data_IF_632555677147
#
_entry.id   IF_632555677147
#
_cell.length_a   1.000
_cell.length_b   1.000
_cell.length_c   1.000
_cell.angle_alpha   90.00
_cell.angle_beta   90.00
_cell.angle_gamma   90.00
#
_symmetry.space_group_name_H-M   'P 1'
#
loop_
_entity.id
_entity.type
_entity.pdbx_description
1 polymer ?
#
# COMPACT_ATOMS: atom_id res chain seq x y z
N UNK A 1 -7.06 10.92 5.60
CA UNK A 1 -7.09 9.23 6.14
C UNK A 1 -7.51 8.96 5.21
N UNK A 2 -6.33 8.74 4.27
CA UNK A 2 -6.37 7.54 2.75
C UNK A 2 -5.94 6.32 3.13
N UNK A 3 -5.86 5.16 1.86
CA UNK A 3 -5.64 3.78 2.15
C UNK A 3 -4.24 3.66 2.64
N UNK A 4 -3.15 4.65 2.58
CA UNK A 4 -1.84 4.73 2.65
C UNK A 4 -1.28 5.10 4.26
N UNK A 5 -2.21 5.98 4.35
CA UNK A 5 -2.45 6.42 5.86
C UNK A 5 -2.80 5.40 6.66
N UNK A 6 -3.80 4.27 6.65
CA UNK A 6 -4.19 3.38 7.34
C UNK A 6 -3.26 2.33 6.93
N UNK A 7 -2.44 2.02 5.99
CA UNK A 7 -1.67 1.16 6.21
C UNK A 7 -0.13 1.54 6.84
N UNK A 8 0.11 2.69 6.69
CA UNK A 8 1.10 3.20 7.88
C UNK A 8 1.29 2.94 9.20
N UNK A 9 -0.20 3.24 9.50
CA UNK A 9 -0.66 3.35 11.06
C UNK A 9 -0.42 1.63 11.54
N UNK A 10 -0.83 0.70 10.35
CA UNK A 10 -0.69 -0.68 10.75
C UNK A 10 0.41 -1.10 10.78
N UNK A 11 1.33 -0.69 10.30
CA UNK A 11 2.66 -1.18 9.95
C UNK A 11 3.61 -0.90 11.35
N UNK A 12 3.41 0.71 11.48
CA UNK A 12 4.22 1.20 12.75
C UNK A 12 3.70 0.97 14.08
N UNK A 13 2.32 0.13 13.96
CA UNK A 13 1.42 0.01 15.06
C UNK A 13 2.38 -1.82 15.34
N UNK A 14 2.33 -2.56 14.42
CA UNK A 14 3.62 -3.91 14.00
C UNK A 14 4.64 -3.48 14.79
N UNK A 15 5.13 -3.15 13.93
CA UNK A 15 6.78 -2.75 14.36
C UNK A 15 6.59 -2.59 16.00
N UNK A 16 5.85 -1.69 16.20
CA UNK A 16 5.90 -1.16 17.95
C UNK A 16 5.86 -2.25 18.59
N UNK A 17 4.84 -3.12 18.28
CA UNK A 17 4.78 -4.69 18.69
C UNK A 17 6.34 -5.44 18.73
N UNK A 18 7.43 -5.41 18.23
CA UNK A 18 8.22 -6.08 17.67
C UNK A 18 7.83 -7.22 16.95
N UNK A 19 7.00 -6.82 15.40
CA UNK A 19 6.48 -7.52 14.25
C UNK A 19 7.43 -7.20 13.04
N UNK A 20 8.00 -7.63 12.21
CA UNK A 20 8.41 -7.23 11.04
C UNK A 20 7.07 -7.00 10.67
N UNK A 21 7.66 -5.80 9.78
CA UNK A 21 6.36 -5.07 9.01
C UNK A 21 7.12 -3.96 7.52
N UNK A 22 6.35 -3.97 7.08
CA UNK A 22 6.57 -3.71 5.30
C UNK A 22 5.48 -3.56 4.47
N UNK A 23 6.00 -1.71 4.34
CA UNK A 23 4.77 -1.71 3.29
C UNK A 23 5.04 -1.84 1.77
N UNK A 24 4.80 -2.84 1.35
CA UNK A 24 4.39 -3.30 -0.27
C UNK A 24 3.99 -2.14 -0.88
N UNK A 25 4.73 -1.90 -2.33
CA UNK A 25 3.80 -1.14 -3.15
C UNK A 25 4.07 -2.35 -4.41
N UNK A 26 2.73 -2.42 -5.19
CA UNK A 26 2.72 -3.16 -6.64
C UNK A 26 1.98 -2.70 -7.80
N UNK A 27 1.95 -3.16 -8.98
CA UNK A 27 0.64 -2.49 -9.47
C UNK A 27 -0.62 -3.84 -9.31
N UNK A 28 -1.43 -3.03 -9.25
CA UNK A 28 -2.65 -3.81 -9.03
C UNK A 28 -3.38 -4.03 -10.41
N UNK A 29 -4.23 -4.99 -10.91
CA UNK A 29 -4.92 -4.89 -11.98
C UNK A 29 -6.09 -6.16 -11.06
N UNK A 30 -7.57 -4.86 -11.05
CA UNK A 30 -8.68 -5.44 -10.93
C UNK A 30 -9.44 -5.41 -12.20
N UNK A 31 -9.97 -6.64 -11.89
CA UNK A 31 -11.03 -6.87 -13.09
C UNK A 31 -12.24 -6.09 -13.20
N UNK A 32 -12.76 -4.99 -13.60
CA UNK A 32 -13.74 -4.78 -13.49
C UNK A 32 -14.95 -5.46 -14.49
N UNK A 33 -15.55 -5.97 -14.32
CA UNK A 33 -16.64 -6.62 -15.10
C UNK A 33 -18.06 -6.01 -14.50
N UNK A 34 -18.85 -4.73 -14.52
CA UNK A 34 -19.12 -4.79 -16.49
C UNK A 34 -19.74 -3.44 -17.07
N UNK A 35 -18.99 -2.31 -16.77
CA UNK A 35 -19.33 -0.80 -18.16
C UNK A 35 -18.40 -0.93 -19.05
N UNK A 36 -16.90 -1.75 -19.16
CA UNK A 36 -15.98 -1.78 -20.53
C UNK A 36 -15.42 -2.69 -20.69
N UNK A 37 -15.24 -4.00 -20.23
CA UNK A 37 -14.40 -4.82 -20.41
C UNK A 37 -13.20 -5.15 -19.88
N UNK A 38 -12.56 -3.51 -19.25
CA UNK A 38 -11.35 -3.17 -19.30
C UNK A 38 -10.81 -3.52 -17.30
N UNK A 39 -9.69 -4.34 -17.20
CA UNK A 39 -9.67 -4.69 -16.21
C UNK A 39 -9.23 -2.67 -16.04
N UNK A 40 -8.83 -2.68 -14.30
CA UNK A 40 -8.44 -0.86 -13.53
C UNK A 40 -6.84 -1.34 -13.47
N UNK A 41 -6.17 -1.19 -13.70
CA UNK A 41 -5.15 -0.88 -13.33
C UNK A 41 -3.94 -0.03 -12.56
N UNK A 42 -3.51 0.02 -11.87
CA UNK A 42 -2.75 1.30 -11.20
C UNK A 42 -2.29 0.92 -9.51
N UNK A 43 -1.50 1.78 -9.36
CA UNK A 43 -0.56 1.74 -8.07
C UNK A 43 -1.63 1.41 -7.13
N UNK A 44 -1.05 0.37 -6.20
CA UNK A 44 -1.57 -0.20 -5.35
C UNK A 44 -0.04 -0.57 -4.29
N UNK A 45 -0.93 -0.31 -3.04
CA UNK A 45 -0.28 -0.25 -1.79
C UNK A 45 -0.66 -1.08 -0.61
N UNK A 46 -0.15 -2.00 -0.14
CA UNK A 46 -0.53 -3.04 0.91
C UNK A 46 0.66 -2.91 2.29
N UNK A 47 0.41 -3.61 3.39
CA UNK A 47 1.14 -4.09 4.15
C UNK A 47 1.77 -5.16 4.18
N UNK A 48 2.89 -5.76 4.75
CA UNK A 48 3.29 -7.30 4.75
C UNK A 48 3.92 -7.21 6.61
N UNK A 49 3.30 -8.02 7.02
CA UNK A 49 3.20 -8.32 8.69
C UNK A 49 3.96 -9.56 8.91
N UNK A 50 4.64 -10.16 9.52
CA UNK A 50 5.06 -11.66 9.87
C UNK A 50 5.56 -12.28 8.21
N UNK A 51 5.80 -12.44 7.14
CA UNK A 51 5.26 -12.31 5.95
C UNK A 51 3.57 -12.62 5.45
N UNK A 52 2.81 -12.19 5.97
CA UNK A 52 1.13 -12.45 5.66
C UNK A 52 0.72 -11.02 4.93
N UNK A 53 0.31 -11.27 4.11
CA UNK A 53 -0.52 -9.87 3.62
C UNK A 53 -1.73 -9.27 4.35
N UNK A 54 -1.37 -7.88 4.90
CA UNK A 54 -2.93 -7.31 5.07
C UNK A 54 -3.01 -6.05 4.10
N UNK A 55 -4.24 -6.13 3.25
CA UNK A 55 -4.91 -5.22 2.93
C UNK A 55 -6.12 -5.10 3.41
N UNK A 56 -5.96 -3.56 3.24
CA UNK A 56 -7.50 -2.72 4.00
C UNK A 56 -7.68 -1.89 2.61
N UNK A 57 -9.20 -2.61 3.11
CA UNK A 57 -9.93 -1.67 1.87
C UNK A 57 -10.38 0.15 2.36
N UNK A 58 -11.09 0.44 0.88
CA UNK A 58 -11.53 1.44 1.22
C UNK A 58 -13.12 0.63 1.73
N UNK A 59 -13.92 0.97 2.88
CA UNK A 59 -14.82 0.70 3.86
C UNK A 59 -15.38 -0.74 3.28
N UNK A 60 -15.53 -1.43 4.47
CA UNK A 60 -15.94 -3.11 4.27
C UNK A 60 -17.11 -2.89 3.34
N UNK A 61 -17.81 -1.99 3.40
CA UNK A 61 -19.38 -2.28 2.47
C UNK A 61 -19.46 -1.87 0.89
N UNK A 62 -18.33 -0.75 1.09
CA UNK A 62 -17.74 -0.67 -0.07
C UNK A 62 -17.10 -1.91 -1.12
N UNK A 63 -16.29 -2.25 -0.47
CA UNK A 63 -15.49 -4.14 -0.53
C UNK A 63 -16.57 -4.88 -0.89
N UNK A 64 -17.80 -5.52 -0.12
CA UNK A 64 -18.43 -5.96 -0.14
C UNK A 64 -19.41 -5.48 -1.72
N UNK A 65 -19.72 -4.27 -1.83
CA UNK A 65 -20.99 -3.76 -2.81
C UNK A 65 -20.59 -3.58 -4.15
N UNK A 66 -18.43 -3.57 -4.38
CA UNK A 66 -18.09 -3.62 -5.52
C UNK A 66 -16.71 -4.68 -5.82
N UNK A 67 -16.14 -4.62 -4.67
CA UNK A 67 -14.75 -5.88 -5.24
C UNK A 67 -14.08 -6.13 -3.87
N UNK A 68 -14.04 -7.61 -3.63
CA UNK A 68 -13.39 -8.14 -3.05
C UNK A 68 -11.98 -8.33 -2.68
N UNK A 69 -11.22 -7.81 -2.02
CA UNK A 69 -10.01 -7.71 -2.33
C UNK A 69 -9.09 -8.94 -2.43
N UNK A 70 -9.73 -10.50 -2.63
CA UNK A 70 -9.08 -11.65 -2.82
C UNK A 70 -8.71 -11.69 -4.73
N UNK A 71 -9.41 -10.59 -5.32
CA UNK A 71 -9.57 -11.03 -6.61
C UNK A 71 -8.22 -10.06 -7.12
N UNK A 72 -7.60 -8.83 -6.09
CA UNK A 72 -6.69 -8.23 -6.75
C UNK A 72 -5.46 -8.59 -7.38
N UNK A 73 -5.25 -8.69 -8.93
CA UNK A 73 -3.84 -9.65 -8.91
C UNK A 73 -2.90 -8.72 -8.95
N UNK A 74 -2.19 -8.71 -7.92
CA UNK A 74 -0.75 -8.06 -7.64
C UNK A 74 0.37 -8.12 -8.36
N UNK A 75 0.88 -7.40 -9.41
CA UNK A 75 1.89 -7.48 -10.09
C UNK A 75 2.98 -6.66 -9.53
N UNK A 76 4.69 -6.87 -10.10
CA UNK A 76 5.92 -6.69 -9.62
C UNK A 76 5.58 -5.36 -7.62
N UNK A 77 5.39 -6.62 -7.08
CA UNK A 77 5.33 -6.38 -5.58
C UNK A 77 6.80 -6.10 -5.23
N UNK A 78 6.88 -4.98 -4.72
CA UNK A 78 8.27 -4.04 -4.22
C UNK A 78 8.38 -3.43 -2.81
N UNK A 79 9.20 -3.80 -2.12
CA UNK A 79 9.34 -3.31 -0.67
C UNK A 79 9.81 -1.74 -0.46
N UNK A 80 7.89 -1.07 -0.31
CA UNK A 80 8.72 0.46 -1.06
C UNK A 80 8.96 1.26 0.52
N UNK A 81 9.06 0.58 1.72
CA UNK A 81 9.66 0.63 2.88
C UNK A 81 11.60 0.25 2.69
N UNK A 82 12.01 -0.11 1.68
CA UNK A 82 13.51 -0.19 1.81
C UNK A 82 13.58 0.14 0.24
N UNK A 83 12.77 1.63 -0.28
CA UNK A 83 13.58 1.94 -1.33
C UNK A 83 13.51 3.45 -1.07
N UNK A 84 15.24 3.66 -1.36
CA UNK A 84 15.75 4.88 -1.22
C UNK A 84 14.83 6.00 -2.32
N UNK A 85 14.99 7.43 -2.45
CA UNK A 85 14.63 8.30 -3.43
C UNK A 85 15.60 7.66 -4.73
N UNK A 86 15.15 8.31 -5.80
CA UNK A 86 16.43 8.26 -7.09
C UNK A 86 16.58 9.35 -7.01
N UNK A 87 16.15 10.46 -6.27
CA UNK A 87 17.43 11.36 -6.20
C UNK A 87 17.31 11.89 -5.29
N UNK A 88 18.12 11.53 -4.04
CA UNK A 88 17.91 12.17 -2.57
C UNK A 88 18.25 13.86 -2.46
N UNK A 89 18.67 14.08 -2.98
CA UNK A 89 19.04 15.54 -3.46
C UNK A 89 17.45 16.72 -3.32
N UNK A 90 16.72 15.97 -4.32
CA UNK A 90 15.47 16.56 -4.42
C UNK A 90 14.37 16.48 -3.63
N UNK A 91 14.86 15.81 -2.37
CA UNK A 91 14.03 15.35 -1.17
C UNK A 91 12.85 14.04 -1.54
N UNK A 92 12.03 14.33 -0.59
CA UNK A 92 11.02 12.70 -0.43
C UNK A 92 10.52 12.68 -1.64
N UNK A 93 9.90 11.73 -2.17
CA UNK A 93 9.68 11.80 -3.56
C UNK A 93 7.73 11.49 -3.29
N UNK A 94 7.29 11.42 -2.17
CA UNK A 94 6.06 12.04 -1.87
C UNK A 94 6.19 13.22 -0.92
N UNK A 95 5.03 13.96 -1.05
CA UNK A 95 5.20 15.37 -0.48
C UNK A 95 4.97 15.15 1.27
N UNK A 96 5.90 15.94 1.36
CA UNK A 96 6.31 16.38 2.98
C UNK A 96 4.83 16.29 3.51
N UNK A 97 4.09 17.47 3.38
CA UNK A 97 2.40 17.45 3.78
C UNK A 97 2.17 16.32 4.49
N UNK A 98 2.18 15.30 4.22
CA UNK A 98 1.95 14.25 5.13
C UNK A 98 2.11 13.98 6.28
N UNK A 99 3.14 14.38 6.75
CA UNK A 99 4.24 14.29 8.00
C UNK A 99 4.61 13.01 8.17
N UNK A 100 5.11 11.96 7.38
CA UNK A 100 5.57 10.68 7.72
C UNK A 100 7.21 11.35 7.57
N UNK A 101 7.79 10.79 9.01
CA UNK A 101 9.08 10.33 8.34
C UNK A 101 9.62 9.02 7.96
N UNK A 102 10.24 8.61 6.76
CA UNK A 102 10.73 7.39 6.49
C UNK A 102 11.74 6.76 7.73
N UNK A 103 11.72 5.73 7.73
CA UNK A 103 12.29 5.01 8.35
C UNK A 103 13.82 4.78 8.21
N UNK A 104 14.10 5.18 7.04
CA UNK A 104 16.13 5.90 7.36
C UNK A 104 15.82 7.62 7.51
N UNK A 105 15.01 8.12 7.36
CA UNK A 105 15.14 9.87 7.55
C UNK A 105 15.59 9.47 9.47
N UNK A 106 16.65 9.02 9.80
CA UNK A 106 17.40 9.76 11.23
C UNK A 106 17.43 11.01 11.39
#
# INVERSE_FOLDING_TARGET
NNCIHKHLRIINKARKLGRDASMMGCISVIPITPASGMPLIGPHFYAKIDGKTVDVSMEPGLEKAVWRNEDIVRLFPVNVSKLRPMFPSEGLPLPCGLGIRWPWAE
#
